data_IF_796669886992
#
_entry.id   IF_796669886992
#
_cell.length_a   1.000
_cell.length_b   1.000
_cell.length_c   1.000
_cell.angle_alpha   90.00
_cell.angle_beta   90.00
_cell.angle_gamma   90.00
#
_symmetry.space_group_name_H-M   'P 1'
#
loop_
_entity.id
_entity.type
_entity.pdbx_description
1 polymer ?
#
# COMPACT_ATOMS: atom_id res chain seq x y z
N UNK A 1 -18.69 -2.88 -12.57
CA UNK A 1 -18.48 -2.31 -10.95
C UNK A 1 -17.25 -2.24 -10.74
N UNK A 2 -16.41 -1.59 -10.67
CA UNK A 2 -15.20 -1.90 -10.38
C UNK A 2 -14.92 -2.60 -9.27
N UNK A 3 -13.88 -3.30 -9.32
CA UNK A 3 -13.27 -4.09 -7.96
C UNK A 3 -13.06 -2.91 -7.18
N UNK A 4 -12.67 -2.74 -5.51
CA UNK A 4 -12.66 -1.90 -4.34
C UNK A 4 -10.66 -1.63 -4.69
N UNK A 5 -10.32 -2.57 -4.87
CA UNK A 5 -8.57 -2.30 -5.41
C UNK A 5 -8.71 -2.17 -6.40
N UNK A 6 -9.43 -1.37 -7.62
CA UNK A 6 -9.31 -1.02 -8.23
C UNK A 6 -9.63 0.68 -8.69
N UNK A 7 -10.73 0.96 -7.74
CA UNK A 7 -10.66 2.08 -7.23
C UNK A 7 -9.76 2.76 -6.83
N UNK A 8 -9.26 1.77 -5.28
CA UNK A 8 -8.27 2.20 -4.92
C UNK A 8 -6.67 2.85 -5.82
N UNK A 9 -6.41 1.75 -6.48
CA UNK A 9 -5.28 2.02 -7.62
C UNK A 9 -5.81 3.90 -8.26
N UNK A 10 -6.59 3.95 -8.99
CA UNK A 10 -7.08 5.41 -9.39
C UNK A 10 -7.28 6.43 -8.12
N UNK A 11 -7.68 6.05 -7.20
CA UNK A 11 -7.51 7.41 -6.08
C UNK A 11 -5.95 7.38 -5.91
N UNK A 12 -5.40 6.92 -5.81
CA UNK A 12 -3.66 7.08 -5.37
C UNK A 12 -3.10 7.22 -6.62
N UNK A 13 -3.01 6.80 -7.40
CA UNK A 13 -2.43 7.46 -8.90
C UNK A 13 -3.03 8.94 -8.95
N UNK A 14 -4.26 8.86 -9.12
CA UNK A 14 -4.94 10.49 -9.38
C UNK A 14 -4.09 11.57 -7.90
N UNK A 15 -4.35 11.47 -6.86
CA UNK A 15 -3.40 11.88 -5.61
C UNK A 15 -2.14 12.37 -5.65
N UNK A 16 -1.47 11.07 -6.44
CA UNK A 16 0.23 11.13 -6.49
C UNK A 16 0.34 11.67 -7.96
N UNK A 17 -0.26 12.33 -8.59
CA UNK A 17 0.05 13.06 -9.93
C UNK A 17 0.55 11.79 -10.48
N UNK A 18 0.62 9.75 -10.61
CA UNK A 18 1.62 9.02 -11.09
C UNK A 18 1.01 8.56 -12.19
N UNK A 19 1.34 8.94 -13.52
CA UNK A 19 1.03 8.64 -14.42
C UNK A 19 1.02 6.41 -14.84
N UNK A 20 -0.14 5.91 -15.07
CA UNK A 20 -0.06 4.68 -15.29
C UNK A 20 -0.68 4.40 -16.48
N UNK A 21 0.46 3.52 -17.11
CA UNK A 21 0.05 2.75 -18.40
C UNK A 21 -1.29 1.89 -18.05
N UNK A 22 -1.91 1.53 -19.11
CA UNK A 22 -3.45 0.51 -18.95
C UNK A 22 -2.50 -0.43 -19.07
N UNK A 23 -1.67 -0.98 -19.57
CA UNK A 23 -0.84 -2.16 -20.14
C UNK A 23 -0.37 -2.75 -18.62
N UNK A 24 0.16 -1.99 -17.67
CA UNK A 24 0.53 -1.79 -16.18
C UNK A 24 -0.29 -2.40 -15.15
N UNK A 25 -1.46 -2.34 -15.36
CA UNK A 25 -2.45 -2.23 -14.54
C UNK A 25 -3.40 -3.46 -13.75
N UNK A 26 -2.94 -4.78 -14.43
CA UNK A 26 -3.08 -5.96 -14.50
C UNK A 26 -2.05 -6.72 -13.19
N UNK A 27 -0.81 -5.97 -13.68
CA UNK A 27 0.47 -5.92 -12.87
C UNK A 27 0.06 -5.33 -11.16
N UNK A 28 -0.01 -4.12 -11.82
CA UNK A 28 0.14 -3.28 -10.16
C UNK A 28 -0.99 -3.86 -9.59
N UNK A 29 -1.90 -4.41 -9.89
CA UNK A 29 -3.02 -4.64 -9.15
C UNK A 29 -2.78 -6.48 -8.12
N UNK A 30 -2.06 -7.59 -9.38
CA UNK A 30 -1.47 -8.32 -8.35
C UNK A 30 -0.46 -8.11 -7.34
N UNK A 31 0.50 -7.19 -7.70
CA UNK A 31 1.52 -6.57 -6.97
C UNK A 31 0.87 -5.89 -5.70
N UNK A 32 -0.11 -5.67 -5.73
CA UNK A 32 -0.86 -4.94 -4.61
C UNK A 32 -1.54 -5.78 -3.58
N UNK A 33 -2.20 -6.67 -4.07
CA UNK A 33 -3.09 -7.60 -3.59
C UNK A 33 -1.77 -7.87 -2.28
N UNK A 34 -0.79 -8.72 -3.05
CA UNK A 34 0.33 -9.32 -2.43
C UNK A 34 0.64 -8.26 -0.96
N UNK A 35 1.04 -7.12 -1.67
CA UNK A 35 1.75 -6.03 -0.60
C UNK A 35 0.59 -6.21 0.73
N UNK A 36 -0.55 -6.11 0.38
CA UNK A 36 -2.00 -5.72 1.49
C UNK A 36 -1.93 -6.97 2.32
N UNK A 37 -1.72 -8.13 1.80
CA UNK A 37 -2.00 -9.63 2.42
C UNK A 37 -0.03 -9.37 3.60
N UNK A 38 0.70 -9.41 2.97
CA UNK A 38 1.44 -8.88 3.65
C UNK A 38 1.61 -8.14 4.78
N UNK A 39 1.17 -6.80 4.43
CA UNK A 39 0.78 -5.87 5.52
C UNK A 39 -0.07 -6.45 6.50
N UNK A 40 -1.61 -7.11 6.27
CA UNK A 40 -1.81 -7.87 7.60
C UNK A 40 -0.93 -8.39 8.50
N UNK A 41 -0.33 -9.10 7.63
CA UNK A 41 0.72 -9.96 8.90
C UNK A 41 1.09 -9.02 9.66
N UNK A 42 1.72 -7.53 9.62
CA UNK A 42 2.33 -7.14 10.33
C UNK A 42 1.07 -6.56 11.35
N UNK A 43 0.21 -6.32 10.60
CA UNK A 43 -0.82 -4.93 11.51
C UNK A 43 -1.78 -6.22 12.58
N UNK A 44 -1.63 -7.20 12.73
CA UNK A 44 -1.85 -8.51 13.29
C UNK A 44 -0.89 -8.19 14.66
N UNK A 45 -0.10 -7.92 14.86
CA UNK A 45 1.17 -7.14 15.79
C UNK A 45 0.66 -6.36 16.55
N UNK A 46 -0.16 -6.37 17.87
CA UNK A 46 -0.04 -5.26 18.76
C UNK A 46 0.93 -4.43 18.92
N UNK A 47 0.70 -3.01 18.46
CA UNK A 47 1.67 -1.66 18.80
C UNK A 47 1.43 -0.90 19.82
N UNK A 48 1.78 -1.44 20.80
CA UNK A 48 1.63 -0.25 22.48
C UNK A 48 1.33 1.31 22.10
N UNK A 49 1.17 2.36 22.60
CA UNK A 49 1.54 3.56 22.30
C UNK A 49 3.01 3.97 22.32
N UNK A 50 3.64 3.06 23.59
CA UNK A 50 4.55 3.86 24.72
C UNK A 50 6.18 3.14 23.30
N UNK A 51 5.73 2.11 21.86
CA UNK A 51 6.50 2.03 21.11
C UNK A 51 6.89 3.07 20.45
N UNK A 52 8.33 2.83 20.31
CA UNK A 52 9.36 3.74 19.79
C UNK A 52 9.59 3.07 18.11
N UNK A 53 9.68 4.02 17.00
CA UNK A 53 9.92 3.59 16.09
C UNK A 53 11.07 3.16 15.77
N UNK A 54 11.74 2.09 14.86
CA UNK A 54 12.95 2.04 14.96
C UNK A 54 13.75 2.81 14.24
N UNK A 55 14.85 2.72 14.25
CA UNK A 55 16.01 3.64 14.28
C UNK A 55 16.39 5.26 14.63
N UNK A 56 16.20 5.69 15.59
CA UNK A 56 16.17 7.40 15.20
C UNK A 56 17.62 8.11 14.81
N UNK A 57 18.13 8.82 13.35
CA UNK A 57 18.50 9.15 12.99
C UNK A 57 19.37 10.10 14.21
N UNK A 58 20.95 10.05 14.84
CA UNK A 58 21.43 10.57 15.59
C UNK A 58 23.40 11.13 14.97
N UNK A 59 23.33 12.32 15.15
CA UNK A 59 24.22 13.19 14.11
C UNK A 59 25.66 12.98 15.05
#
# INVERSE_FOLDING_TARGET
>A
MAEPLDDYIDAVTKALALPVEEAWRASIRANLEVSLRLGRLVDEFALPDETEPAPVFTV
#
